data_IF_762127054535
#
_entry.id   IF_762127054535
#
_cell.length_a   1.000
_cell.length_b   1.000
_cell.length_c   1.000
_cell.angle_alpha   90.00
_cell.angle_beta   90.00
_cell.angle_gamma   90.00
#
_symmetry.space_group_name_H-M   'P 1'
#
loop_
_entity.id
_entity.type
_entity.pdbx_description
1 polymer ?
#
# COMPACT_ATOMS: atom_id res chain seq x y z
N UNK A 1 -4.68 9.82 16.61
CA UNK A 1 -4.99 10.61 15.13
C UNK A 1 -6.88 10.53 14.62
N UNK A 2 -6.70 11.04 13.53
CA UNK A 2 -8.44 10.70 12.84
C UNK A 2 -8.03 10.11 11.19
N UNK A 3 -6.59 10.73 11.22
CA UNK A 3 -6.14 9.75 10.02
C UNK A 3 -4.81 9.67 9.98
N UNK A 4 -4.34 8.32 9.56
CA UNK A 4 -3.03 7.56 9.47
C UNK A 4 -2.26 7.78 7.75
N UNK A 5 -0.98 8.24 7.39
CA UNK A 5 -0.67 7.87 6.42
C UNK A 5 0.62 7.25 6.69
N UNK A 6 0.66 6.40 5.58
CA UNK A 6 1.97 4.67 5.90
C UNK A 6 2.36 5.40 4.18
N UNK A 7 3.60 5.00 4.06
CA UNK A 7 4.72 5.45 2.97
C UNK A 7 4.86 3.83 2.39
N UNK A 8 4.65 3.78 1.46
CA UNK A 8 4.94 2.06 0.75
C UNK A 8 7.04 1.85 0.87
N UNK A 9 7.71 2.99 1.22
CA UNK A 9 8.95 2.99 1.51
C UNK A 9 9.02 1.71 3.18
N UNK A 10 7.97 2.22 3.87
CA UNK A 10 8.14 1.53 5.16
C UNK A 10 8.08 0.22 5.37
N UNK A 11 7.66 -0.35 3.99
CA UNK A 11 7.90 -2.03 4.12
C UNK A 11 9.05 -2.53 3.78
N UNK A 12 10.00 -1.67 3.36
CA UNK A 12 11.27 -2.19 3.45
C UNK A 12 12.22 -2.21 4.71
N UNK A 13 11.92 -1.95 5.64
CA UNK A 13 12.08 -1.78 7.23
C UNK A 13 11.50 -2.52 8.30
N UNK A 14 10.23 -3.66 7.60
CA UNK A 14 9.66 -4.42 8.42
C UNK A 14 8.16 -3.49 8.43
N UNK A 15 7.10 -4.80 8.08
CA UNK A 15 6.08 -4.20 8.40
C UNK A 15 5.18 -4.46 9.63
N UNK A 16 5.84 -4.77 10.60
CA UNK A 16 5.11 -5.25 12.25
C UNK A 16 4.49 -3.81 12.43
N UNK A 17 4.92 -2.71 12.52
CA UNK A 17 4.62 -1.30 12.88
C UNK A 17 3.94 -1.15 12.02
N UNK A 18 3.98 -0.68 11.06
CA UNK A 18 2.62 -0.40 9.72
C UNK A 18 1.57 -1.21 9.85
N UNK A 19 1.58 -2.33 9.93
CA UNK A 19 0.13 -3.58 9.94
C UNK A 19 -0.53 -3.39 11.55
N UNK A 20 0.18 -2.76 12.63
CA UNK A 20 -0.23 -2.28 13.91
C UNK A 20 -0.68 -1.40 13.87
N UNK A 21 -0.24 -0.56 13.75
CA UNK A 21 -1.22 1.12 12.91
C UNK A 21 -1.68 1.07 11.98
N UNK A 22 -2.25 0.69 11.34
CA UNK A 22 -3.24 0.14 10.08
C UNK A 22 -4.15 -0.72 10.76
N UNK A 23 -3.88 -1.63 11.61
CA UNK A 23 -5.37 -2.52 12.20
C UNK A 23 -5.84 -1.62 13.26
N UNK A 24 -5.39 -1.30 14.49
CA UNK A 24 -5.51 -0.12 15.42
C UNK A 24 -6.43 0.75 14.76
N UNK A 25 -5.88 1.72 13.67
CA UNK A 25 -6.36 2.85 13.03
C UNK A 25 -8.23 2.33 12.43
N UNK A 26 -7.88 1.00 11.68
CA UNK A 26 -8.95 0.91 10.81
C UNK A 26 -9.80 -0.16 11.99
N UNK A 27 -10.08 -0.80 13.07
CA UNK A 27 -10.67 -0.97 14.02
C UNK A 27 -11.14 0.31 15.00
N UNK A 28 -10.89 1.19 14.85
CA UNK A 28 -11.52 2.17 15.44
C UNK A 28 -11.86 3.42 14.82
N UNK A 29 -12.45 2.82 13.29
CA UNK A 29 -13.00 3.39 12.43
C UNK A 29 -12.47 4.89 12.53
N UNK A 30 -10.63 4.72 12.10
CA UNK A 30 -9.69 6.07 11.62
C UNK A 30 -9.84 5.73 10.00
N UNK A 31 -9.29 6.83 9.00
CA UNK A 31 -8.58 6.28 8.21
C UNK A 31 -7.52 6.24 7.92
N UNK A 32 -6.91 5.34 7.32
CA UNK A 32 -5.95 4.61 6.39
C UNK A 32 -5.30 5.01 5.49
N UNK A 33 -4.53 5.80 4.96
CA UNK A 33 -4.23 5.91 3.77
C UNK A 33 -2.71 5.50 3.25
N UNK A 34 -2.39 5.12 2.57
CA UNK A 34 -0.66 4.22 2.00
C UNK A 34 -0.87 4.56 0.44
N UNK A 35 0.66 4.98 0.72
CA UNK A 35 1.00 5.47 -1.02
C UNK A 35 1.85 4.12 -1.15
N UNK A 36 2.18 3.80 -2.55
CA UNK A 36 2.55 2.87 -3.16
C UNK A 36 4.91 3.61 -3.28
N UNK A 37 4.73 4.92 -2.91
CA UNK A 37 6.08 5.56 -2.82
C UNK A 37 6.63 5.08 -4.15
N UNK A 38 7.44 3.82 -4.51
CA UNK A 38 7.73 3.81 -5.88
C UNK A 38 7.34 1.89 -6.44
N UNK A 39 7.49 2.19 -7.78
CA UNK A 39 7.16 0.73 -8.69
C UNK A 39 7.44 -0.67 -8.24
N UNK A 40 8.89 -0.62 -7.48
CA UNK A 40 9.52 -1.69 -6.95
C UNK A 40 9.35 -2.32 -5.61
N UNK A 41 7.85 -1.19 -5.05
CA UNK A 41 7.32 -1.75 -3.79
C UNK A 41 6.20 -2.49 -3.98
N UNK A 42 5.11 -2.46 -5.01
CA UNK A 42 4.03 -3.58 -5.54
C UNK A 42 5.21 -5.08 -6.00
N UNK A 43 6.16 -4.74 -6.82
CA UNK A 43 6.85 -5.82 -7.39
C UNK A 43 7.65 -6.75 -6.57
N UNK A 44 8.19 -6.20 -5.13
CA UNK A 44 8.86 -6.90 -4.16
C UNK A 44 8.42 -7.08 -2.94
N UNK A 45 7.76 -6.33 -2.83
CA UNK A 45 6.99 -6.38 -1.73
C UNK A 45 5.74 -6.68 -1.48
N UNK A 46 4.65 -7.09 -2.78
CA UNK A 46 3.23 -7.54 -3.01
C UNK A 46 2.96 -8.34 -1.66
N UNK A 47 3.27 -9.34 -1.07
CA UNK A 47 2.54 -10.23 -0.12
C UNK A 47 2.55 -8.42 1.36
N UNK A 48 3.60 -7.92 1.87
CA UNK A 48 3.56 -7.22 2.54
C UNK A 48 2.56 -6.40 1.96
N UNK A 49 2.45 -5.29 1.23
CA UNK A 49 1.38 -4.49 0.68
C UNK A 49 0.33 -5.15 1.03
N UNK A 50 0.19 -6.41 0.27
CA UNK A 50 -1.77 -7.36 0.31
C UNK A 50 -1.66 -7.78 1.72
N UNK A 51 -0.93 -7.67 2.68
CA UNK A 51 -1.49 -7.50 4.08
C UNK A 51 -1.83 -6.37 4.88
N UNK A 52 -1.55 -5.03 3.97
CA UNK A 52 -2.38 -4.36 4.43
C UNK A 52 -3.43 -3.43 4.14
N UNK A 53 -3.25 -3.96 2.63
CA UNK A 53 -4.54 -3.21 1.73
C UNK A 53 -5.92 -3.54 2.62
N UNK A 54 -6.73 -4.58 3.08
CA UNK A 54 -7.53 -4.76 3.52
C UNK A 54 -7.87 -3.68 5.00
N UNK A 55 -6.33 -3.29 5.43
CA UNK A 55 -6.56 -2.03 6.84
C UNK A 55 -6.59 -0.83 5.75
N UNK A 56 -6.99 -0.73 4.67
CA UNK A 56 -6.04 0.98 3.93
C UNK A 56 -7.80 1.28 3.31
N UNK A 57 -7.79 2.48 3.60
CA UNK A 57 -9.27 3.14 3.09
C UNK A 57 -8.99 4.32 1.47
N UNK A 58 -7.61 4.63 1.62
CA UNK A 58 -7.46 5.58 0.58
C UNK A 58 -6.17 4.92 0.18
N UNK A 59 -5.77 4.16 -1.36
CA UNK A 59 -4.28 3.95 -1.81
C UNK A 59 -3.90 5.27 -2.82
N UNK A 60 -2.61 5.35 -2.65
CA UNK A 60 -2.35 6.76 -3.63
C UNK A 60 -1.07 6.23 -4.63
N UNK A 61 -0.75 6.46 -5.70
CA UNK A 61 0.47 6.32 -6.12
C UNK A 61 0.15 6.98 -7.47
N UNK A 62 1.06 6.67 -8.45
CA UNK A 62 1.72 7.61 -9.50
C UNK A 62 1.45 6.62 -10.46
N UNK A 63 1.18 7.09 -12.36
CA UNK A 63 1.14 6.15 -12.67
C UNK A 63 2.03 4.79 -13.44
N UNK A 64 3.24 5.36 -12.87
CA UNK A 64 4.09 4.28 -12.40
C UNK A 64 4.25 3.23 -11.69
N UNK A 65 4.26 3.66 -10.54
CA UNK A 65 3.14 3.18 -9.44
C UNK A 65 2.66 2.17 -9.79
N UNK A 66 1.05 2.71 -10.36
CA UNK A 66 -0.29 2.09 -10.90
C UNK A 66 0.28 0.79 -11.81
N UNK A 67 0.85 1.10 -12.83
CA UNK A 67 1.04 -0.15 -13.70
C UNK A 67 2.12 -1.20 -12.78
N UNK A 68 2.89 -1.02 -12.24
CA UNK A 68 4.09 -1.84 -11.43
C UNK A 68 2.76 -2.90 -10.74
N UNK A 69 1.61 -2.00 -9.88
CA UNK A 69 1.03 -2.74 -9.10
C UNK A 69 0.02 -3.81 -9.68
N UNK A 70 -0.46 -3.04 -10.67
CA UNK A 70 -1.43 -3.78 -11.95
C UNK A 70 -0.69 -5.02 -12.56
N UNK A 71 0.38 -5.23 -12.84
CA UNK A 71 1.44 -6.23 -13.41
C UNK A 71 1.79 -7.45 -12.09
N UNK A 72 1.83 -6.71 -10.90
CA UNK A 72 1.94 -7.77 -9.43
C UNK A 72 0.66 -7.89 -9.04
N UNK A 73 -0.28 -7.71 -9.12
CA UNK A 73 -1.56 -8.19 -8.99
C UNK A 73 -1.77 -9.17 -10.11
N UNK A 74 -1.26 -9.22 -10.83
CA UNK A 74 -1.93 -9.94 -12.14
C UNK A 74 -3.17 -9.75 -13.00
N UNK A 75 -3.19 -8.42 -13.02
CA UNK A 75 -4.65 -7.39 -13.91
C UNK A 75 -3.89 -7.24 -14.84
N UNK A 76 -2.62 -7.39 -15.44
CA UNK A 76 -1.99 -7.88 -17.00
C UNK A 76 -1.14 -6.45 -17.38
N UNK A 77 -0.83 -6.32 -18.18
CA UNK A 77 -0.18 -5.05 -18.39
C UNK A 77 -1.16 -3.77 -18.68
N UNK A 78 -1.35 -2.99 -17.71
CA UNK A 78 -1.59 -1.99 -17.95
C UNK A 78 -0.74 -0.33 -18.21
N UNK A 79 -0.73 -0.95 -19.93
CA UNK A 79 -0.28 0.42 -20.60
C UNK A 79 -1.42 1.46 -20.29
N UNK A 80 -0.90 2.26 -19.83
CA UNK A 80 -1.95 3.24 -19.27
C UNK A 80 -1.82 4.76 -20.69
N UNK A 81 -2.08 4.03 -22.12
CA UNK A 81 -1.67 4.68 -23.46
C UNK A 81 -3.21 4.55 -23.44
#
# INVERSE_FOLDING_TARGET
AKYFYIEGYFLTHGIESALEVAKGASAHGKTVVLNLSAPFIPQFFKMQLESLLPHVDILIGNESEAAAYATAAGHGDASLE
#
